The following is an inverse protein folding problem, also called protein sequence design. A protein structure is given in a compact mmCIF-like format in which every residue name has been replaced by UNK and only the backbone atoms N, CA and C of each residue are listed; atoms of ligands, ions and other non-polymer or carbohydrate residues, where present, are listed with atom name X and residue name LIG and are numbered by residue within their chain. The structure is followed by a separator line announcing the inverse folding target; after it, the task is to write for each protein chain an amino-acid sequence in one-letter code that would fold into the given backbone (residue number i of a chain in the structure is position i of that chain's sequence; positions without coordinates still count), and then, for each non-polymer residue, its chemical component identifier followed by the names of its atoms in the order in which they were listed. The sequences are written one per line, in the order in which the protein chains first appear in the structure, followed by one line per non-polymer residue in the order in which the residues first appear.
data_IF_063724217453
#
_entry.id   IF_063724217453
#
_cell.length_a   1.000
_cell.length_b   1.000
_cell.length_c   1.000
_cell.angle_alpha   90.00
_cell.angle_beta   90.00
_cell.angle_gamma   90.00
#
_symmetry.space_group_name_H-M   'P 1'
#
loop_
_entity.id
_entity.type
_entity.pdbx_description
1 polymer ?
#
# COMPACT_ATOMS: atom_id res chain seq x y z
N UNK A 1 1.11 7.24 -9.25
CA UNK A 1 1.00 7.01 -7.87
C UNK A 1 2.35 6.60 -7.13
N UNK A 2 3.31 7.08 -5.92
CA UNK A 2 4.26 6.22 -5.93
C UNK A 2 3.95 5.22 -4.71
N UNK A 3 3.42 3.65 -5.32
CA UNK A 3 2.95 2.78 -4.67
C UNK A 3 4.09 1.79 -3.43
N UNK A 4 5.52 2.53 -4.09
CA UNK A 4 6.63 1.81 -3.35
C UNK A 4 7.27 2.21 -2.38
N UNK A 5 7.41 3.41 -2.30
CA UNK A 5 7.82 4.41 -1.16
C UNK A 5 7.20 4.33 -0.13
N UNK A 6 5.78 4.60 -0.44
CA UNK A 6 5.33 5.31 0.77
C UNK A 6 3.98 4.52 1.90
N UNK A 7 3.99 3.79 2.92
CA UNK A 7 2.89 3.36 3.48
C UNK A 7 1.37 3.81 2.90
N UNK A 8 1.35 5.24 3.25
CA UNK A 8 0.10 5.88 2.46
C UNK A 8 0.52 6.73 1.37
N UNK A 9 -0.66 6.90 0.67
CA UNK A 9 0.02 7.18 -1.18
C UNK A 9 -0.04 8.38 -0.95
N UNK A 10 0.56 9.10 -1.61
CA UNK A 10 0.71 10.75 -1.63
C UNK A 10 -0.09 11.12 -2.80
N UNK A 11 -0.88 12.21 -2.78
CA UNK A 11 -2.08 12.38 -3.63
C UNK A 11 -1.43 13.48 -4.79
N UNK A 12 0.06 14.09 -4.30
CA UNK A 12 0.93 15.24 -5.27
C UNK A 12 1.84 14.18 -6.01
N UNK A 13 1.62 12.75 -6.03
CA UNK A 13 2.35 11.95 -7.05
C UNK A 13 1.78 11.07 -8.11
N UNK A 14 0.27 11.91 -8.26
CA UNK A 14 -0.24 10.93 -9.43
C UNK A 14 0.11 11.43 -10.50
N UNK A 15 -0.12 10.84 -11.51
CA UNK A 15 0.23 11.47 -13.10
C UNK A 15 -0.81 11.37 -13.91
N UNK A 16 -1.21 12.14 -14.86
CA UNK A 16 -2.42 12.31 -15.80
C UNK A 16 -2.42 11.32 -16.47
N UNK A 17 -3.61 10.20 -16.73
CA UNK A 17 -3.98 9.23 -17.47
C UNK A 17 -5.14 9.61 -18.52
N UNK A 18 -4.60 9.14 -19.96
CA UNK A 18 -6.46 9.04 -20.41
C UNK A 18 -7.51 7.84 -19.96
N UNK A 19 -8.57 8.67 -19.93
CA UNK A 19 -9.37 7.90 -19.52
C UNK A 19 -10.00 6.59 -19.95
N UNK A 20 -9.76 5.26 -19.46
CA UNK A 20 -10.20 3.96 -20.04
C UNK A 20 -11.47 3.68 -19.11
N UNK A 21 -12.55 3.45 -19.58
CA UNK A 21 -13.97 3.38 -18.99
C UNK A 21 -13.60 1.47 -18.38
N UNK A 22 -12.41 0.88 -18.91
CA UNK A 22 -12.64 -0.40 -18.32
C UNK A 22 -11.52 -0.50 -16.67
N UNK A 23 -10.74 1.03 -16.46
CA UNK A 23 -10.11 1.03 -15.76
C UNK A 23 -10.92 0.94 -14.39
N UNK A 24 -10.03 0.10 -13.36
CA UNK A 24 -10.60 0.49 -12.00
C UNK A 24 -10.46 1.91 -10.99
N UNK A 25 -11.54 2.19 -10.99
CA UNK A 25 -11.56 3.40 -9.96
C UNK A 25 -10.73 3.23 -8.42
N UNK A 26 -9.36 3.59 -8.02
CA UNK A 26 -9.48 3.73 -6.90
C UNK A 26 -10.52 4.77 -5.34
N UNK A 27 -10.74 4.16 -4.46
CA UNK A 27 -11.42 5.09 -3.52
C UNK A 27 -10.48 4.65 -2.29
N UNK A 28 -11.10 5.46 -1.03
CA UNK A 28 -10.55 5.72 0.55
C UNK A 28 -10.34 4.39 1.15
N UNK A 29 -9.26 4.26 1.70
CA UNK A 29 -9.20 2.87 2.07
C UNK A 29 -8.85 1.59 0.95
N UNK A 30 -8.95 1.73 0.05
CA UNK A 30 -8.16 0.96 -1.11
C UNK A 30 -6.66 0.39 -0.63
N UNK A 31 -6.30 -0.73 -0.93
CA UNK A 31 -4.82 -1.35 -0.76
C UNK A 31 -4.09 -1.30 -2.01
N UNK A 32 -2.62 -0.48 -2.75
CA UNK A 32 -2.58 -0.93 -3.66
C UNK A 32 -1.15 -1.78 -3.40
N UNK A 33 -0.72 -2.99 -4.44
CA UNK A 33 0.10 -3.01 -4.29
C UNK A 33 1.05 -3.41 -6.04
N UNK A 34 2.47 -2.71 -5.28
CA UNK A 34 3.40 -3.76 -6.55
C UNK A 34 3.32 -4.94 -7.12
N UNK A 35 3.67 -5.19 -8.45
CA UNK A 35 3.27 -6.64 -8.95
C UNK A 35 4.30 -7.26 -9.07
N UNK A 36 5.81 -6.61 -9.58
CA UNK A 36 7.06 -7.09 -9.80
C UNK A 36 7.96 -6.20 -9.33
N UNK A 37 9.27 -6.69 -8.76
CA UNK A 37 10.23 -6.00 -9.06
C UNK A 37 11.77 -7.02 -8.99
N UNK A 38 13.14 -6.25 -8.72
CA UNK A 38 14.02 -6.94 -9.17
C UNK A 38 14.56 -8.05 -8.04
N UNK A 39 14.50 -7.60 -6.96
CA UNK A 39 14.62 -8.69 -5.50
C UNK A 39 13.13 -9.02 -5.12
N UNK A 40 13.45 -10.19 -4.28
CA UNK A 40 11.96 -10.90 -4.11
C UNK A 40 11.72 -9.96 -2.44
N UNK A 41 12.46 -8.93 -2.04
CA UNK A 41 12.41 -8.03 -1.09
C UNK A 41 11.35 -7.03 -1.35
N UNK A 42 11.55 -6.28 -2.39
CA UNK A 42 10.24 -5.28 -3.25
C UNK A 42 9.45 -6.01 -3.63
N UNK A 43 8.61 -6.97 -4.09
CA UNK A 43 7.72 -7.35 -4.55
C UNK A 43 6.94 -7.09 -3.77
N UNK A 44 5.26 -6.73 -4.92
CA UNK A 44 4.35 -6.57 -3.47
C UNK A 44 4.08 -5.63 -2.33
N UNK A 45 5.08 -4.64 -2.69
CA UNK A 45 5.32 -3.36 -1.63
C UNK A 45 3.73 -2.86 -1.51
N UNK A 46 3.51 -2.20 -0.56
CA UNK A 46 1.88 -1.63 -0.36
C UNK A 46 1.58 -0.50 -0.20
N UNK A 47 0.27 0.24 -0.79
CA UNK A 47 0.14 1.39 0.27
C UNK A 47 -1.11 1.82 -0.01
N UNK A 48 -1.39 2.52 0.99
CA UNK A 48 -2.94 2.82 1.37
C UNK A 48 -3.31 4.19 0.30
N UNK A 49 -4.53 3.93 -0.07
CA UNK A 49 -5.29 5.35 -0.77
C UNK A 49 -6.47 6.09 0.93
N UNK A 50 -5.78 7.36 0.47
CA UNK A 50 -6.68 7.85 1.93
C UNK A 50 -7.18 9.27 1.40
N UNK A 51 -7.08 10.10 0.24
CA UNK A 51 -8.17 10.53 -0.16
C UNK A 51 -9.30 10.15 -1.06
N UNK A 52 -10.60 11.34 -0.60
CA UNK A 52 -11.53 11.52 -1.55
C UNK A 52 -11.71 11.84 -2.30
N UNK A 53 -11.10 11.89 -3.73
CA UNK A 53 -11.10 12.07 -4.62
C UNK A 53 -11.71 11.90 -6.10
N UNK A 54 -12.76 12.11 -6.81
CA UNK A 54 -12.55 11.74 -7.84
C UNK A 54 -11.59 11.33 -8.79
N UNK A 55 -11.96 10.55 -10.00
CA UNK A 55 -11.33 10.44 -11.44
C UNK A 55 -9.65 10.07 -11.13
N UNK A 56 -9.63 8.85 -9.90
CA UNK A 56 -8.08 8.58 -9.57
C UNK A 56 -8.24 6.95 -9.64
N UNK A 57 -7.40 6.61 -10.96
CA UNK A 57 -7.48 5.44 -11.51
C UNK A 57 -6.55 4.47 -11.25
N UNK A 58 -6.43 3.09 -11.38
CA UNK A 58 -5.49 2.43 -10.87
C UNK A 58 -4.69 1.98 -11.89
N UNK A 59 -3.38 2.17 -12.00
CA UNK A 59 -2.30 1.86 -13.44
C UNK A 59 -2.36 -0.07 -13.11
N UNK A 60 -1.88 0.12 -14.52
CA UNK A 60 -1.53 -1.38 -14.84
C UNK A 60 -0.24 -2.19 -14.05
N UNK A 61 0.43 -1.25 -13.48
CA UNK A 61 1.75 -1.99 -12.67
C UNK A 61 1.12 -1.94 -11.27
N UNK A 62 0.36 -2.09 -10.68
CA UNK A 62 0.01 -2.75 -9.50
C UNK A 62 -1.29 -3.34 -9.55
N UNK A 63 -2.12 -4.49 -8.63
CA UNK A 63 -2.99 -4.40 -8.36
C UNK A 63 -4.17 -3.82 -6.92
N UNK A 64 -5.38 -3.22 -6.88
CA UNK A 64 -6.08 -2.93 -5.67
C UNK A 64 -6.49 -4.29 -4.87
N UNK A 65 -6.45 -3.94 -3.83
CA UNK A 65 -7.42 -4.28 -2.64
C UNK A 65 -8.42 -3.78 -1.85
N UNK A 66 -9.67 -4.21 -1.97
CA UNK A 66 -10.51 -3.30 -1.72
C UNK A 66 -10.91 -4.29 0.08
N UNK A 67 -10.53 -3.84 1.47
CA UNK A 67 -11.32 -4.22 2.63
C UNK A 67 -12.66 -4.12 2.27
N UNK A 68 -13.58 -5.50 2.29
CA UNK A 68 -14.77 -5.74 3.08
C UNK A 68 -15.30 -5.64 4.23
N UNK A 69 -14.21 -6.16 5.24
CA UNK A 69 -14.50 -5.70 6.41
C UNK A 69 -13.70 -4.29 7.04
N UNK A 70 -14.54 -3.62 7.73
CA UNK A 70 -14.12 -2.62 8.74
C UNK A 70 -12.40 -2.29 9.46
N UNK A 71 -12.11 -1.89 8.60
CA UNK A 71 -10.35 -1.90 9.25
C UNK A 71 -9.63 -0.43 9.43
N UNK A 72 -8.61 -0.01 10.13
CA UNK A 72 -8.40 1.61 10.34
C UNK A 72 -7.68 1.46 9.23
N UNK A 73 -7.53 2.21 8.17
CA UNK A 73 -6.71 2.35 7.02
C UNK A 73 -5.21 2.50 7.35
N UNK A 74 -5.04 3.73 8.37
CA UNK A 74 -3.93 3.73 8.69
C UNK A 74 -3.51 2.07 9.30
N UNK A 75 -3.95 1.66 10.47
CA UNK A 75 -3.14 0.20 11.08
C UNK A 75 -3.01 -0.92 9.75
N UNK A 76 -3.65 -0.80 8.65
CA UNK A 76 -3.55 -1.56 7.44
C UNK A 76 -2.17 -0.97 6.75
N UNK A 77 -2.19 0.54 6.44
CA UNK A 77 -1.22 0.91 5.99
C UNK A 77 0.23 0.20 6.41
N UNK A 78 0.37 0.39 7.58
CA UNK A 78 1.82 -0.22 8.38
C UNK A 78 2.08 -1.40 8.79
N UNK A 79 0.61 -1.93 9.00
CA UNK A 79 0.37 -3.70 9.28
C UNK A 79 1.58 -4.29 8.03
N UNK A 80 1.10 -4.03 6.18
CA UNK A 80 1.57 -4.56 5.31
C UNK A 80 2.93 -4.50 5.41
N UNK A 81 3.25 -3.12 5.64
CA UNK A 81 5.01 -3.05 5.54
C UNK A 81 5.53 -3.03 7.02
N UNK A 82 4.63 -3.91 8.46
CA UNK A 82 5.69 -4.55 9.12
C UNK A 82 6.89 -5.60 8.62
N UNK A 83 7.68 -5.72 9.02
CA UNK A 83 8.61 -6.91 8.96
C UNK A 83 8.06 -7.94 8.69
N UNK A 84 7.80 -8.49 9.97
CA UNK A 84 6.67 -9.63 9.79
C UNK A 84 6.02 -10.36 8.39
N UNK A 85 5.39 -8.86 7.72
CA UNK A 85 4.43 -9.02 6.94
C UNK A 85 5.21 -8.69 5.46
N UNK A 86 6.08 -8.30 5.91
CA UNK A 86 7.19 -8.35 4.83
C UNK A 86 7.65 -9.24 4.20
N UNK A 87 8.74 -10.17 5.09
CA UNK A 87 8.47 -11.08 5.22
C UNK A 87 7.98 -12.46 4.67
N UNK A 88 6.58 -12.54 4.99
CA UNK A 88 5.62 -13.48 4.49
C UNK A 88 5.41 -12.94 3.01
N UNK A 89 5.21 -11.64 2.66
CA UNK A 89 5.11 -11.07 1.38
C UNK A 89 5.88 -11.80 0.46
N UNK A 90 7.04 -11.17 0.92
CA UNK A 90 8.38 -11.97 0.06
C UNK A 90 8.53 -13.39 -0.06
N UNK A 91 8.17 -14.20 0.78
CA UNK A 91 8.30 -15.54 0.40
C UNK A 91 7.25 -16.32 -0.71
N UNK A 92 6.30 -15.00 -1.15
CA UNK A 92 5.08 -15.55 -2.28
C UNK A 92 5.51 -15.07 -3.90
N UNK A 93 6.80 -14.75 -3.26
CA UNK A 93 8.13 -13.72 -5.14
C UNK A 93 8.57 -15.11 -5.47
N UNK A 94 8.25 -14.97 -7.20
CA UNK A 94 8.67 -15.89 -7.79
C UNK A 94 8.71 -15.57 -9.17
N UNK A 95 10.04 -15.72 -9.88
CA UNK A 95 11.12 -15.46 -10.32
C UNK A 95 12.58 -15.99 -10.49
N UNK A 96 13.38 -15.34 -11.34
CA UNK A 96 14.77 -15.69 -11.19
C UNK A 96 15.30 -13.92 -11.39
N UNK A 97 15.18 -13.47 -12.81
CA UNK A 97 15.31 -12.35 -12.87
C UNK A 97 15.01 -10.83 -12.63
N UNK A 98 13.36 -11.19 -12.83
CA UNK A 98 12.33 -10.19 -12.74
C UNK A 98 11.39 -11.18 -11.13
N UNK A 99 10.87 -10.90 -10.06
CA UNK A 99 10.34 -11.45 -9.06
C UNK A 99 8.74 -11.03 -9.50
N UNK A 100 7.76 -11.64 -9.52
CA UNK A 100 6.44 -11.11 -9.48
C UNK A 100 5.58 -11.89 -8.64
N UNK A 101 4.41 -11.52 -8.11
CA UNK A 101 3.56 -12.25 -6.95
C UNK A 101 2.34 -12.34 -7.75
N UNK A 102 1.90 -13.32 -6.84
CA UNK A 102 0.43 -13.96 -7.36
C UNK A 102 -0.49 -13.21 -6.69
N UNK A 103 -1.94 -12.35 -7.42
CA UNK A 103 -3.16 -11.88 -6.46
C UNK A 103 -3.49 -12.91 -6.07
N UNK A 104 -3.97 -13.76 -6.19
CA UNK A 104 -4.29 -15.26 -5.71
C UNK A 104 -3.89 -15.56 -4.20
N UNK A 105 -2.77 -15.79 -4.49
CA UNK A 105 -1.36 -15.61 -3.29
C UNK A 105 -1.47 -14.93 -1.87
N UNK A 106 -1.07 -13.91 -2.71
CA UNK A 106 -1.91 -12.52 -1.80
C UNK A 106 -3.20 -12.17 -0.72
N UNK A 107 -3.97 -13.00 -1.68
CA UNK A 107 -4.96 -12.94 -1.55
C UNK A 107 -5.08 -13.79 -0.32
N UNK A 108 -4.33 -15.05 0.11
CA UNK A 108 -4.33 -16.17 0.77
C UNK A 108 -3.94 -15.86 2.42
N UNK A 109 -3.06 -14.75 2.14
CA UNK A 109 -2.36 -14.12 3.65
C UNK A 109 -2.75 -14.14 4.91
N UNK A 110 -3.10 -14.66 5.73
CA UNK A 110 -3.67 -14.04 7.22
C UNK A 110 -2.91 -12.90 7.71
N UNK A 111 -3.80 -12.39 8.24
CA UNK A 111 -3.40 -10.93 9.17
C UNK A 111 -4.37 -11.03 10.30
N UNK A 112 -3.44 -10.49 11.10
CA UNK A 112 -4.32 -9.76 12.70
C UNK A 112 -4.53 -8.69 12.31
N UNK A 113 -6.40 -8.80 13.26
CA UNK A 113 -6.70 -7.30 12.94
C UNK A 113 -7.37 -7.37 14.85
N UNK A 114 -6.46 -6.59 15.77
CA UNK A 114 -6.92 -5.96 17.04
C UNK A 114 -8.39 -5.59 16.79
N UNK A 115 -8.98 -5.30 18.20
CA UNK A 115 -9.77 -4.43 18.49
C UNK A 115 -9.45 -2.91 17.96
N UNK A 116 -10.78 -2.02 17.70
CA UNK A 116 -10.45 -0.94 16.92
C UNK A 116 -9.75 0.01 17.86
N UNK A 117 -9.73 0.03 19.06
CA UNK A 117 -8.65 0.82 19.54
C UNK A 117 -7.32 0.66 19.36
N UNK A 118 -6.90 -0.26 19.49
CA UNK A 118 -5.91 -0.81 19.29
C UNK A 118 -5.26 -0.47 17.78
N UNK A 119 -5.76 -0.46 16.77
CA UNK A 119 -5.64 -0.37 15.57
C UNK A 119 -5.97 1.54 15.51
N UNK A 120 -6.10 2.06 15.97
CA UNK A 120 -6.54 3.21 16.08
C UNK A 120 -5.02 3.93 16.84
N UNK A 121 -4.76 3.22 17.65
CA UNK A 121 -3.51 3.74 18.21
C UNK A 121 -2.36 3.47 17.41
N UNK A 122 -1.90 2.46 17.12
CA UNK A 122 -0.84 1.71 16.11
C UNK A 122 -0.65 2.70 14.68
N UNK A 123 -1.98 2.62 14.15
CA UNK A 123 -2.08 4.04 12.80
C UNK A 123 -1.85 4.97 13.35
N UNK A 124 -2.83 5.83 14.20
CA UNK A 124 -2.11 7.26 14.60
C UNK A 124 -0.27 6.91 14.82
N UNK A 125 -0.06 6.47 15.82
CA UNK A 125 1.31 6.25 15.68
C UNK A 125 2.54 6.37 15.47
N UNK A 126 2.51 5.53 13.86
CA UNK A 126 3.03 5.36 12.94
C UNK A 126 3.16 6.44 11.91
N UNK A 127 1.67 7.17 11.48
CA UNK A 127 0.94 8.14 10.34
C UNK A 127 2.37 9.33 11.00
N UNK A 128 1.85 9.31 12.48
CA UNK A 128 2.75 10.87 13.23
C UNK A 128 3.93 10.84 12.90
N UNK A 129 4.66 9.57 12.98
CA UNK A 129 6.23 9.55 13.26
C UNK A 129 6.88 9.56 11.54
N UNK A 130 6.05 9.24 10.99
CA UNK A 130 6.07 9.32 9.48
C UNK A 130 6.07 11.39 9.27
N UNK A 131 5.18 11.70 9.37
CA UNK A 131 4.99 13.13 9.28
C UNK A 131 5.91 13.77 10.01
N UNK A 132 6.48 13.27 11.48
CA UNK A 132 7.65 14.12 12.05
C UNK A 132 9.01 13.89 11.33
N UNK A 133 9.31 12.59 10.44
CA UNK A 133 10.23 12.36 9.81
C UNK A 133 10.35 13.50 8.29
N UNK A 134 9.09 13.23 7.90
CA UNK A 134 9.11 13.93 6.73
C UNK A 134 9.29 15.34 6.77
N UNK A 135 8.76 15.89 7.88
CA UNK A 135 8.64 17.65 8.04
C UNK A 135 10.64 17.92 8.42
N UNK A 136 10.82 17.04 9.04
CA UNK A 136 12.74 17.26 9.47
C UNK A 136 13.31 16.82 8.21
N UNK A 137 13.02 15.92 7.74
CA UNK A 137 14.12 16.12 6.22
C UNK A 137 13.71 17.49 5.34
N UNK A 138 12.42 17.70 5.30
CA UNK A 138 12.46 19.31 4.42
C UNK A 138 12.95 20.85 5.29
N UNK A 139 13.52 20.33 6.51
CA UNK A 139 13.85 21.28 7.25
C UNK A 139 15.48 21.76 7.07
N UNK A 140 15.75 20.68 6.49
CA UNK A 140 17.97 20.29 6.50
C UNK A 140 17.98 20.68 4.44
N UNK A 141 17.54 21.61 4.23
CA UNK A 141 17.31 21.96 3.05
C UNK A 141 17.27 23.52 2.88
#
# INVERSE_FOLDING_TARGET
MNVFSNPISLPEMVEAVEIDESQNTVRYGDVLFTTSSETPEEVGMSSVWLENTENTYLNSFCFGFRPVKKVNPYYLAYLLRSSGMRRKISFLAQGISRYNISKTKMMELEISIPNENEQEAIGTFFSTLDQQITLHQRKSI
#
